data_IF_245645659902
#
_entry.id   IF_245645659902
#
_cell.length_a   1.000
_cell.length_b   1.000
_cell.length_c   1.000
_cell.angle_alpha   90.00
_cell.angle_beta   90.00
_cell.angle_gamma   90.00
#
_symmetry.space_group_name_H-M   'P 1'
#
loop_
_entity.id
_entity.type
_entity.pdbx_description
1 polymer ?
#
# COMPACT_ATOMS: atom_id res chain seq x y z
N UNK A 1 -3.08 21.31 -0.59
CA UNK A 1 -3.55 19.99 -0.91
C UNK A 1 -4.79 19.71 -0.20
N UNK A 2 -6.06 19.02 -1.10
CA UNK A 2 -7.25 18.76 -0.45
C UNK A 2 -7.06 16.92 0.08
N UNK A 3 -8.11 16.52 0.35
CA UNK A 3 -7.85 15.10 1.01
C UNK A 3 -7.11 14.23 -0.38
N UNK A 4 -7.66 14.46 -1.29
CA UNK A 4 -7.47 13.49 -2.71
C UNK A 4 -5.90 13.58 -2.92
N UNK A 5 -6.06 15.05 -3.28
CA UNK A 5 -4.60 15.11 -3.06
C UNK A 5 -3.49 14.31 -2.48
N UNK A 6 -3.73 14.35 -1.34
CA UNK A 6 -2.72 13.66 -0.04
C UNK A 6 -2.61 12.50 -0.37
N UNK A 7 -4.36 11.33 -0.64
CA UNK A 7 -4.65 10.16 -0.93
C UNK A 7 -3.33 9.98 -1.94
N UNK A 8 -3.57 10.54 -3.59
CA UNK A 8 -2.85 10.22 -4.64
C UNK A 8 -0.99 10.30 -3.93
N UNK A 9 -0.53 11.52 -3.29
CA UNK A 9 0.56 11.80 -2.91
C UNK A 9 1.10 9.92 -2.07
N UNK A 10 0.41 9.55 -1.21
CA UNK A 10 0.60 8.58 -0.41
C UNK A 10 0.29 7.04 -1.35
N UNK A 11 -0.49 6.68 -1.73
CA UNK A 11 -0.81 5.73 -2.83
C UNK A 11 0.65 5.70 -3.87
N UNK A 12 1.18 7.14 -4.75
CA UNK A 12 1.97 7.15 -5.59
C UNK A 12 3.43 6.65 -3.97
N UNK A 13 3.66 7.09 -3.01
CA UNK A 13 4.77 7.05 -2.10
C UNK A 13 4.84 5.02 -1.47
N UNK A 14 3.61 4.80 -1.67
CA UNK A 14 3.50 3.10 -1.55
C UNK A 14 3.80 2.40 -2.78
N UNK A 15 3.47 2.54 -3.77
CA UNK A 15 3.99 2.57 -5.11
C UNK A 15 5.49 2.49 -5.48
N UNK A 16 6.32 2.79 -5.05
CA UNK A 16 7.39 3.60 -5.27
C UNK A 16 8.37 2.60 -4.27
N UNK A 17 7.97 2.34 -3.16
CA UNK A 17 8.48 1.71 -1.69
C UNK A 17 8.60 0.27 -2.31
N UNK A 18 7.09 -0.50 -2.59
CA UNK A 18 6.45 -1.35 -3.14
C UNK A 18 7.59 -2.28 -4.37
N UNK A 19 7.92 -0.91 -5.09
CA UNK A 19 9.07 -1.04 -6.64
C UNK A 19 10.24 -1.33 -6.35
N UNK A 20 10.69 -0.28 -5.12
CA UNK A 20 12.05 -0.01 -4.38
C UNK A 20 12.73 -1.96 -3.95
N UNK A 21 11.24 -2.45 -2.82
CA UNK A 21 11.53 -3.40 -2.28
C UNK A 21 11.50 -4.85 -3.16
N UNK A 22 11.05 -5.08 -4.23
CA UNK A 22 10.60 -5.64 -5.57
C UNK A 22 11.88 -5.98 -6.30
N UNK A 23 13.00 -4.85 -6.26
CA UNK A 23 13.91 -4.74 -6.89
C UNK A 23 14.92 -5.15 -6.44
N UNK A 24 15.18 -4.81 -4.82
CA UNK A 24 16.07 -5.63 -3.50
C UNK A 24 15.81 -6.72 -3.22
N UNK A 25 14.55 -7.46 -3.74
CA UNK A 25 14.52 -8.81 -3.66
C UNK A 25 15.05 -9.63 -4.56
N UNK A 26 14.57 -8.88 -5.64
CA UNK A 26 15.52 -9.87 -7.12
C UNK A 26 16.73 -9.75 -7.49
N UNK A 27 17.52 -8.24 -6.44
CA UNK A 27 18.99 -8.72 -6.36
C UNK A 27 19.26 -9.77 -5.75
N UNK A 28 18.86 -9.36 -4.27
CA UNK A 28 19.05 -10.52 -3.50
C UNK A 28 19.15 -12.13 -3.68
N UNK A 29 17.74 -12.09 -4.51
CA UNK A 29 18.01 -14.08 -5.17
C UNK A 29 18.89 -13.90 -6.48
N UNK A 30 19.25 -12.97 -7.13
CA UNK A 30 20.51 -13.20 -8.54
C UNK A 30 21.62 -13.54 -7.28
N UNK A 31 21.57 -13.01 -6.43
CA UNK A 31 23.14 -13.03 -5.42
C UNK A 31 23.09 -13.99 -4.96
N UNK A 32 21.74 -15.21 -4.35
CA UNK A 32 22.30 -15.97 -3.15
C UNK A 32 21.49 -15.32 -1.72
N UNK A 33 21.46 -14.15 -1.75
CA UNK A 33 21.27 -13.60 -0.66
C UNK A 33 19.84 -13.95 0.10
N UNK A 34 18.81 -14.90 -0.33
CA UNK A 34 18.24 -15.17 0.11
C UNK A 34 17.96 -16.91 0.46
N UNK A 35 17.63 -17.38 1.12
CA UNK A 35 17.48 -18.88 0.61
C UNK A 35 16.12 -19.28 0.80
N UNK A 36 16.11 -20.90 -0.31
CA UNK A 36 15.03 -21.60 -0.93
C UNK A 36 13.70 -21.45 0.25
N UNK A 37 14.11 -21.60 1.83
CA UNK A 37 12.92 -21.84 2.96
C UNK A 37 12.41 -20.29 3.23
N UNK A 38 13.17 -19.28 3.11
CA UNK A 38 12.57 -17.78 2.88
C UNK A 38 11.55 -18.06 1.80
N UNK A 39 12.13 -18.06 0.59
CA UNK A 39 11.50 -17.84 -0.56
C UNK A 39 10.00 -18.72 -0.15
N UNK A 40 9.87 -20.10 -0.11
CA UNK A 40 8.77 -21.15 0.39
C UNK A 40 7.70 -20.02 1.12
N UNK A 41 8.63 -19.47 2.42
CA UNK A 41 7.62 -18.81 3.00
C UNK A 41 7.07 -17.69 2.77
N UNK A 42 7.77 -16.77 1.98
CA UNK A 42 7.13 -15.81 0.94
C UNK A 42 6.21 -15.86 0.51
N UNK A 43 6.09 -17.27 -0.89
CA UNK A 43 5.52 -17.23 -1.66
C UNK A 43 4.07 -17.96 -0.99
N UNK A 44 3.83 -18.90 0.22
CA UNK A 44 2.91 -19.36 0.96
C UNK A 44 2.54 -18.10 2.15
N UNK A 45 2.62 -16.85 2.05
CA UNK A 45 2.16 -16.04 2.51
C UNK A 45 0.95 -15.59 2.32
N UNK A 46 -0.07 -15.29 2.99
CA UNK A 46 -1.50 -15.13 2.48
C UNK A 46 -1.38 -13.55 1.91
N UNK A 47 -1.30 -12.90 0.70
CA UNK A 47 -2.16 -11.25 0.13
C UNK A 47 -3.26 -11.69 0.96
N UNK A 48 -3.07 -10.47 1.48
CA UNK A 48 -4.70 -9.58 2.17
C UNK A 48 -5.79 -9.31 0.57
N UNK A 49 -6.55 -9.73 0.47
CA UNK A 49 -7.55 -9.18 -0.89
C UNK A 49 -8.08 -8.22 -0.39
N UNK A 50 -8.27 -7.07 -1.21
CA UNK A 50 -8.62 -6.41 -0.86
C UNK A 50 -10.01 -5.87 -1.51
N UNK A 51 -10.87 -6.43 -1.02
CA UNK A 51 -12.41 -6.35 -0.70
C UNK A 51 -13.12 -5.05 -1.28
N UNK A 52 -14.40 -4.65 -2.21
CA UNK A 52 -15.49 -3.66 -2.07
C UNK A 52 -15.67 -3.28 -0.95
N UNK A 53 -16.03 -3.67 0.64
CA UNK A 53 -16.13 -3.22 1.44
C UNK A 53 -14.85 -2.49 2.41
N UNK A 54 -13.67 -3.13 1.94
CA UNK A 54 -13.07 -1.96 2.40
C UNK A 54 -12.32 -0.76 1.92
N UNK A 55 -12.92 -0.92 0.27
CA UNK A 55 -12.83 0.65 -0.44
C UNK A 55 -13.74 1.18 0.39
N UNK A 56 -15.14 0.71 0.19
CA UNK A 56 -16.46 1.71 0.60
C UNK A 56 -16.36 2.26 1.98
N UNK A 57 -15.64 1.53 3.13
CA UNK A 57 -15.31 1.81 4.27
C UNK A 57 -13.94 3.40 4.30
N UNK A 58 -13.17 2.98 3.72
CA UNK A 58 -12.14 4.50 3.46
C UNK A 58 -12.81 5.49 2.69
N UNK A 59 -13.70 5.48 1.58
CA UNK A 59 -14.36 6.31 1.03
C UNK A 59 -15.18 7.02 2.07
N UNK A 60 -16.12 6.30 2.95
CA UNK A 60 -17.03 6.91 3.98
C UNK A 60 -16.20 8.02 5.09
N UNK A 61 -14.92 7.36 5.44
CA UNK A 61 -13.52 8.16 5.83
C UNK A 61 -13.31 9.59 5.45
N UNK A 62 -12.66 9.26 4.37
CA UNK A 62 -12.45 11.07 3.20
C UNK A 62 -14.02 11.32 3.47
N UNK A 63 -14.90 11.00 3.30
CA UNK A 63 -16.31 11.72 2.43
C UNK A 63 -16.56 12.34 4.56
N UNK A 64 -16.24 11.69 5.35
CA UNK A 64 -16.23 12.30 6.68
C UNK A 64 -15.36 13.71 7.14
N UNK A 65 -14.45 13.33 6.49
CA UNK A 65 -13.03 14.48 6.52
C UNK A 65 -13.28 15.65 6.13
N UNK A 66 -13.52 15.51 4.85
CA UNK A 66 -14.58 16.81 4.01
C UNK A 66 -15.22 17.36 4.40
N UNK A 67 -16.79 17.20 5.61
CA UNK A 67 -17.75 17.54 6.01
C UNK A 67 -17.11 18.41 7.21
N UNK A 68 -15.94 17.83 7.93
CA UNK A 68 -15.30 18.34 9.15
C UNK A 68 -14.69 19.52 8.58
N UNK A 69 -14.23 19.49 7.47
CA UNK A 69 -13.45 20.78 7.27
C UNK A 69 -14.50 21.76 6.52
N UNK A 70 -15.65 21.34 6.24
CA UNK A 70 -15.98 22.77 5.82
C UNK A 70 -16.99 23.35 6.49
N UNK A 71 -17.33 22.60 8.35
CA UNK A 71 -17.92 23.02 8.95
C UNK A 71 -17.04 24.03 9.99
N UNK A 72 -15.83 23.79 9.40
CA UNK A 72 -14.83 24.59 10.49
C UNK A 72 -14.19 26.15 9.80
N UNK A 73 -14.62 26.10 8.58
CA UNK A 73 -14.37 27.70 7.84
C UNK A 73 -15.64 28.04 8.15
#
# INVERSE_FOLDING_TARGET
MDARDRLIVALYAQLKAERETRETLEWAIRNGAVSQEVLEAIATDPVPVVTSEDIASVEKIIALDERRKTNRN
#
